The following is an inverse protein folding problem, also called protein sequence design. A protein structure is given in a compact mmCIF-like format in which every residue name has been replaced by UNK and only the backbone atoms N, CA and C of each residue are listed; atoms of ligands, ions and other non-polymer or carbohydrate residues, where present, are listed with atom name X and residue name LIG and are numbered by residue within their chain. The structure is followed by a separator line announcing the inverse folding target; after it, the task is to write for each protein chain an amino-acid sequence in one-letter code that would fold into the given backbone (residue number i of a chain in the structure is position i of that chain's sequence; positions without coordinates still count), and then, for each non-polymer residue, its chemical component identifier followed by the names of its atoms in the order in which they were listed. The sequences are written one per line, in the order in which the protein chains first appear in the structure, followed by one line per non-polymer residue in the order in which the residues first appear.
data_IF_384188667911
#
_entry.id   IF_384188667911
#
_cell.length_a   1.000
_cell.length_b   1.000
_cell.length_c   1.000
_cell.angle_alpha   90.00
_cell.angle_beta   90.00
_cell.angle_gamma   90.00
#
_symmetry.space_group_name_H-M   'P 1'
#
loop_
_entity.id
_entity.type
_entity.pdbx_description
1 polymer ?
#
# COMPACT_ATOMS: atom_id res chain seq x y z
N UNK A 1 51.35 20.17 64.79
CA UNK A 1 50.02 20.50 64.27
C UNK A 1 50.16 20.50 63.01
N UNK A 2 49.92 19.56 61.95
CA UNK A 2 49.96 19.20 60.22
C UNK A 2 48.39 19.41 59.75
N UNK A 3 49.42 20.61 58.86
CA UNK A 3 47.80 20.53 58.11
C UNK A 3 47.97 19.76 56.95
N UNK A 4 46.63 19.26 56.72
CA UNK A 4 46.40 18.94 55.49
C UNK A 4 45.73 19.62 54.26
N UNK A 5 46.94 19.92 53.40
CA UNK A 5 46.46 20.58 52.09
C UNK A 5 46.05 19.40 50.93
N UNK A 6 44.65 18.47 50.92
CA UNK A 6 44.16 18.10 49.84
C UNK A 6 43.83 18.89 48.69
N UNK A 7 44.39 18.60 47.85
CA UNK A 7 44.63 19.02 46.53
C UNK A 7 43.31 18.14 45.87
N UNK A 8 42.36 19.16 45.92
CA UNK A 8 40.98 18.35 45.14
C UNK A 8 40.78 18.96 43.85
N UNK A 9 41.35 19.55 43.43
CA UNK A 9 41.09 19.77 41.57
C UNK A 9 41.00 18.81 40.64
N UNK A 10 41.88 17.36 40.76
CA UNK A 10 41.75 15.96 40.49
C UNK A 10 40.69 15.85 40.03
N UNK A 11 39.51 14.88 41.07
CA UNK A 11 38.77 14.65 40.88
C UNK A 11 37.46 15.31 40.49
N UNK A 12 37.56 16.44 40.32
CA UNK A 12 36.48 16.95 38.96
C UNK A 12 36.47 16.84 37.63
N UNK A 13 37.73 16.92 37.24
CA UNK A 13 37.97 16.52 35.91
C UNK A 13 37.65 14.99 35.28
N UNK A 14 37.30 13.87 36.10
CA UNK A 14 37.07 12.87 35.55
C UNK A 14 35.56 12.48 35.68
N UNK A 15 35.10 13.44 36.32
CA UNK A 15 33.39 13.19 36.44
C UNK A 15 32.82 14.00 34.81
N UNK A 16 33.01 14.90 34.64
CA UNK A 16 33.24 15.50 33.37
C UNK A 16 33.39 14.77 32.16
N UNK A 17 33.84 14.23 31.63
CA UNK A 17 34.44 13.27 30.70
C UNK A 17 33.62 11.90 30.78
N UNK A 18 33.08 11.55 31.96
CA UNK A 18 31.86 10.68 32.10
C UNK A 18 30.06 11.06 32.03
N UNK A 19 30.60 12.15 31.50
CA UNK A 19 28.91 12.67 31.42
C UNK A 19 28.79 12.99 29.93
N UNK A 20 30.06 13.09 29.04
CA UNK A 20 29.42 13.55 28.08
C UNK A 20 29.46 12.57 26.94
N UNK A 21 30.19 10.68 27.53
CA UNK A 21 29.64 9.71 26.81
C UNK A 21 28.18 9.12 26.91
N UNK A 22 27.45 9.64 28.19
CA UNK A 22 25.94 9.60 27.98
C UNK A 22 25.20 10.45 26.97
N UNK A 23 25.72 11.21 26.29
CA UNK A 23 24.55 11.45 24.81
C UNK A 23 24.45 10.49 23.57
N UNK A 24 22.86 9.75 24.49
CA UNK A 24 22.42 8.60 24.06
C UNK A 24 21.95 8.34 22.55
N UNK A 25 23.13 9.31 21.68
CA UNK A 25 22.18 9.11 20.13
C UNK A 25 22.12 8.27 19.78
N UNK A 26 22.26 6.87 19.80
CA UNK A 26 22.36 5.84 19.00
C UNK A 26 21.05 5.14 18.59
N UNK A 27 19.75 5.09 20.37
CA UNK A 27 18.64 4.51 20.21
C UNK A 27 17.51 5.10 19.34
N UNK A 28 17.82 6.52 18.86
CA UNK A 28 16.54 6.79 17.72
C UNK A 28 17.03 6.34 16.26
N UNK A 29 18.10 5.72 16.32
CA UNK A 29 18.33 5.75 14.36
C UNK A 29 17.94 3.98 14.36
N UNK A 30 17.29 2.74 15.26
CA UNK A 30 16.87 1.55 14.88
C UNK A 30 15.15 1.91 14.92
N UNK A 31 14.59 2.80 15.52
CA UNK A 31 13.35 3.18 15.85
C UNK A 31 12.89 3.46 14.62
N UNK A 32 13.25 4.32 13.35
CA UNK A 32 12.46 4.70 12.00
C UNK A 32 13.26 4.21 11.28
N UNK A 33 12.78 3.32 11.06
CA UNK A 33 12.84 2.30 9.81
C UNK A 33 12.39 2.82 8.38
N UNK A 34 13.07 4.11 7.97
CA UNK A 34 12.56 4.59 6.73
C UNK A 34 12.44 3.37 5.66
N UNK A 35 12.93 2.90 5.45
CA UNK A 35 12.94 1.57 4.23
C UNK A 35 11.42 0.78 4.59
N UNK A 36 10.87 0.26 5.50
CA UNK A 36 9.40 -0.23 5.70
C UNK A 36 8.58 0.47 5.70
N UNK A 37 8.83 2.30 5.84
CA UNK A 37 7.80 3.00 5.91
C UNK A 37 7.64 3.57 4.54
N UNK A 38 8.66 3.54 3.51
CA UNK A 38 8.95 3.75 1.97
C UNK A 38 8.18 2.54 1.17
N UNK A 39 8.32 1.57 1.56
CA UNK A 39 8.41 0.49 1.22
C UNK A 39 6.44 0.19 1.28
N UNK A 40 5.84 0.28 2.40
CA UNK A 40 4.25 0.44 2.60
C UNK A 40 3.42 1.90 1.70
N UNK A 41 4.14 2.73 1.51
CA UNK A 41 3.90 3.99 0.84
C UNK A 41 4.00 3.64 -0.89
N UNK A 42 5.03 3.26 -0.95
CA UNK A 42 5.06 2.15 -2.73
C UNK A 42 3.69 1.52 -2.56
N UNK A 43 3.68 -0.09 -1.81
CA UNK A 43 2.52 -0.65 -1.96
C UNK A 43 1.18 -0.07 -1.93
N UNK A 44 1.26 0.54 -1.59
CA UNK A 44 -0.48 1.37 -1.18
C UNK A 44 -0.43 2.39 -2.75
N UNK A 45 0.64 3.04 -2.87
CA UNK A 45 0.22 4.18 -4.42
C UNK A 45 -0.34 2.90 -5.51
N UNK A 46 1.32 1.32 -5.62
CA UNK A 46 0.48 0.93 -6.68
C UNK A 46 -0.85 0.23 -6.37
N UNK A 47 -1.09 0.38 -5.12
CA UNK A 47 -2.27 -0.45 -4.92
C UNK A 47 -3.81 0.59 -5.65
N UNK A 48 -3.44 1.53 -4.98
CA UNK A 48 -4.19 3.29 -5.84
C UNK A 48 -4.60 3.03 -7.27
N UNK A 49 -3.14 3.30 -7.89
CA UNK A 49 -2.81 3.06 -9.35
C UNK A 49 -3.75 2.05 -9.76
N UNK A 50 -3.71 0.73 -9.57
CA UNK A 50 -4.05 -0.74 -10.35
C UNK A 50 -5.80 -0.14 -9.69
N UNK A 51 -6.16 0.04 -8.52
CA UNK A 51 -7.79 0.47 -8.44
C UNK A 51 -8.08 1.16 -9.60
N UNK A 52 -7.37 2.78 -9.80
CA UNK A 52 -7.78 3.60 -10.63
C UNK A 52 -7.67 2.98 -12.13
N UNK A 53 -7.03 2.19 -12.35
CA UNK A 53 -6.99 1.54 -14.29
C UNK A 53 -7.87 0.86 -13.96
N UNK A 54 -8.38 -0.21 -13.26
CA UNK A 54 -9.74 -1.05 -13.43
C UNK A 54 -10.82 -0.82 -13.40
N UNK A 55 -11.25 0.58 -12.57
CA UNK A 55 -12.23 1.17 -12.65
C UNK A 55 -11.78 2.15 -14.02
N UNK A 56 -11.10 2.87 -14.61
CA UNK A 56 -11.48 3.86 -15.64
C UNK A 56 -11.45 3.07 -16.82
N UNK A 57 -10.81 1.18 -16.80
CA UNK A 57 -11.20 0.61 -17.91
C UNK A 57 -12.50 0.29 -18.16
N UNK A 58 -12.78 -0.25 -16.86
CA UNK A 58 -14.38 -0.94 -16.87
C UNK A 58 -15.32 0.62 -17.42
N UNK A 59 -15.35 1.65 -16.65
CA UNK A 59 -15.99 3.02 -17.06
C UNK A 59 -15.93 3.49 -18.29
N UNK A 60 -14.83 3.35 -18.99
CA UNK A 60 -14.88 3.99 -20.36
C UNK A 60 -15.35 2.74 -21.16
N UNK A 61 -15.52 1.60 -20.93
CA UNK A 61 -15.84 0.46 -21.54
C UNK A 61 -17.40 0.58 -21.42
N UNK A 62 -18.45 0.61 -20.36
CA UNK A 62 -19.49 0.74 -20.09
C UNK A 62 -19.93 1.88 -21.05
N UNK A 63 -19.11 3.08 -20.75
CA UNK A 63 -20.05 4.43 -21.55
C UNK A 63 -19.66 4.27 -23.02
N UNK A 64 -19.15 3.35 -23.46
CA UNK A 64 -18.75 3.10 -25.07
C UNK A 64 -19.75 2.18 -25.51
N UNK A 65 -20.08 1.11 -24.62
CA UNK A 65 -20.87 -0.08 -24.48
C UNK A 65 -22.48 0.52 -24.52
N UNK A 66 -22.91 1.69 -23.70
CA UNK A 66 -23.85 2.06 -23.67
C UNK A 66 -24.31 2.89 -24.90
N UNK A 67 -23.75 3.40 -25.70
CA UNK A 67 -23.90 4.16 -26.99
C UNK A 67 -24.34 3.34 -28.02
N UNK A 68 -23.54 2.13 -28.16
CA UNK A 68 -23.22 1.11 -29.14
C UNK A 68 -24.11 -0.57 -28.96
N UNK A 69 -25.22 -0.53 -27.88
CA UNK A 69 -25.71 -1.64 -27.47
C UNK A 69 -27.64 -0.77 -28.74
N UNK A 70 -27.77 -1.88 -29.41
CA UNK A 70 -28.89 -1.97 -30.05
C UNK A 70 -29.86 -1.32 -29.30
N UNK A 71 -31.31 -1.19 -29.88
CA UNK A 71 -31.97 -0.34 -29.49
C UNK A 71 -33.74 -1.89 -28.77
N UNK A 72 -33.32 -3.36 -29.61
CA UNK A 72 -33.98 -3.96 -29.21
C UNK A 72 -33.21 -5.31 -28.06
N UNK A 73 -32.07 -4.56 -27.78
CA UNK A 73 -30.78 -5.28 -26.72
C UNK A 73 -32.22 -6.03 -24.97
N UNK A 74 -32.24 -6.64 -24.70
CA UNK A 74 -33.27 -6.82 -23.70
C UNK A 74 -32.45 -5.90 -22.74
N UNK A 75 -33.53 -5.24 -22.03
CA UNK A 75 -32.98 -4.18 -21.19
C UNK A 75 -33.05 -4.84 -19.92
N UNK A 76 -32.96 -5.66 -19.46
CA UNK A 76 -31.96 -6.12 -18.11
C UNK A 76 -31.21 -6.59 -18.09
N UNK A 77 -30.65 -7.24 -19.53
CA UNK A 77 -29.42 -7.78 -20.03
C UNK A 77 -28.51 -6.24 -20.44
N UNK A 78 -29.04 -5.22 -20.88
CA UNK A 78 -28.46 -3.99 -21.32
C UNK A 78 -27.80 -3.59 -19.73
N UNK A 79 -28.66 -3.47 -18.81
CA UNK A 79 -28.29 -2.70 -17.03
C UNK A 79 -27.59 -3.58 -16.97
N UNK A 80 -27.38 -5.23 -16.97
CA UNK A 80 -26.59 -6.10 -16.43
C UNK A 80 -24.80 -5.58 -17.25
N UNK A 81 -24.95 -5.55 -18.28
CA UNK A 81 -24.07 -5.29 -19.03
C UNK A 81 -23.18 -4.42 -18.63
N UNK A 82 -24.07 -3.17 -18.48
CA UNK A 82 -23.75 -1.47 -18.23
C UNK A 82 -22.81 -1.47 -16.87
N UNK A 83 -23.25 -2.11 -16.04
CA UNK A 83 -22.34 -2.61 -14.72
C UNK A 83 -21.54 -3.27 -14.44
N UNK A 84 -21.75 -4.66 -15.25
CA UNK A 84 -20.70 -5.57 -15.37
C UNK A 84 -19.37 -5.05 -16.00
N UNK A 85 -18.34 -5.60 -14.49
CA UNK A 85 -16.97 -5.16 -14.86
C UNK A 85 -16.11 -6.59 -14.84
N UNK A 86 -16.60 -7.60 -15.76
CA UNK A 86 -16.25 -8.58 -15.88
C UNK A 86 -16.79 -8.55 -17.69
N UNK A 87 -15.75 -9.45 -18.31
CA UNK A 87 -15.91 -9.56 -20.01
C UNK A 87 -16.48 -11.16 -19.85
N UNK A 88 -15.91 -12.26 -19.13
CA UNK A 88 -16.36 -13.48 -19.36
C UNK A 88 -17.88 -13.59 -18.67
N UNK A 89 -18.48 -12.88 -17.85
CA UNK A 89 -19.27 -12.79 -17.33
C UNK A 89 -20.51 -12.72 -18.51
N UNK A 90 -20.34 -11.23 -18.67
CA UNK A 90 -20.62 -10.62 -20.48
C UNK A 90 -21.36 -11.66 -21.39
N UNK A 91 -19.93 -12.79 -21.73
CA UNK A 91 -19.68 -12.75 -22.66
C UNK A 91 -20.96 -15.14 -22.37
N UNK A 92 -21.35 -14.67 -21.21
CA UNK A 92 -22.40 -16.00 -20.45
C UNK A 92 -23.31 -15.44 -21.09
N UNK A 93 -24.05 -14.32 -21.74
CA UNK A 93 -25.15 -14.24 -21.69
C UNK A 93 -25.61 -14.34 -23.48
N UNK A 94 -26.47 -14.82 -23.83
CA UNK A 94 -26.81 -14.84 -25.11
C UNK A 94 -27.01 -13.60 -25.99
N UNK A 95 -27.36 -12.44 -25.30
CA UNK A 95 -27.47 -11.46 -25.86
C UNK A 95 -26.43 -10.51 -26.18
N UNK A 96 -25.11 -11.41 -25.78
CA UNK A 96 -23.55 -11.01 -26.30
C UNK A 96 -23.50 -11.07 -27.29
N UNK A 97 -24.24 -12.11 -28.55
CA UNK A 97 -24.23 -11.82 -29.74
C UNK A 97 -24.87 -11.32 -30.53
N UNK A 98 -26.00 -10.50 -30.20
CA UNK A 98 -26.33 -9.62 -30.40
C UNK A 98 -25.81 -8.46 -30.33
N UNK A 99 -24.69 -7.57 -29.76
CA UNK A 99 -23.74 -7.07 -29.71
C UNK A 99 -23.03 -7.23 -31.25
N UNK A 100 -22.62 -5.88 -31.80
CA UNK A 100 -21.98 -5.86 -33.63
C UNK A 100 -20.45 -6.14 -32.96
N UNK A 101 -20.03 -6.94 -34.11
CA UNK A 101 -18.86 -7.07 -34.28
C UNK A 101 -17.56 -6.20 -33.21
N UNK A 102 -17.96 -4.46 -33.52
CA UNK A 102 -17.26 -3.29 -32.78
C UNK A 102 -17.12 -3.28 -30.92
N UNK A 103 -18.62 -4.03 -30.29
CA UNK A 103 -19.22 -4.23 -28.72
C UNK A 103 -18.28 -5.03 -28.71
N UNK A 104 -18.51 -6.21 -29.48
CA UNK A 104 -18.08 -7.51 -28.85
C UNK A 104 -16.37 -7.37 -29.07
N UNK A 105 -15.97 -6.79 -29.94
CA UNK A 105 -14.29 -6.70 -29.51
C UNK A 105 -13.67 -5.07 -28.79
N UNK A 106 -14.58 -4.74 -28.06
CA UNK A 106 -14.33 -3.88 -27.32
C UNK A 106 -14.59 -4.70 -25.70
N UNK A 107 -15.47 -5.26 -25.35
CA UNK A 107 -16.03 -6.07 -24.45
C UNK A 107 -14.41 -6.99 -24.28
N UNK A 108 -14.39 -7.82 -25.76
CA UNK A 108 -13.30 -8.99 -25.13
C UNK A 108 -11.42 -8.02 -25.26
N UNK A 109 -11.26 -6.94 -25.80
CA UNK A 109 -10.35 -6.10 -25.69
C UNK A 109 -10.20 -5.97 -23.73
N UNK A 110 -11.31 -5.16 -23.42
CA UNK A 110 -11.37 -4.68 -21.85
C UNK A 110 -11.29 -6.31 -21.01
N UNK A 111 -11.79 -7.35 -21.41
CA UNK A 111 -11.39 -8.36 -20.59
C UNK A 111 -9.80 -8.89 -20.46
N UNK A 112 -8.65 -8.73 -21.92
CA UNK A 112 -7.46 -9.15 -22.06
C UNK A 112 -6.92 -7.90 -21.50
N UNK A 113 -7.22 -6.47 -21.50
CA UNK A 113 -6.39 -5.41 -20.65
C UNK A 113 -6.92 -6.05 -18.83
N UNK A 114 -8.02 -6.49 -18.48
CA UNK A 114 -8.59 -6.44 -17.14
C UNK A 114 -7.57 -8.02 -16.18
N UNK A 115 -7.62 -8.99 -17.42
CA UNK A 115 -6.42 -9.95 -16.98
C UNK A 115 -4.99 -9.43 -17.01
N UNK A 116 -4.16 -8.48 -17.19
CA UNK A 116 -3.23 -7.97 -17.53
C UNK A 116 -3.09 -7.33 -16.13
N UNK A 117 -4.44 -6.57 -15.95
CA UNK A 117 -4.58 -5.53 -14.26
C UNK A 117 -4.83 -6.73 -13.33
N UNK A 118 -5.24 -7.30 -13.55
CA UNK A 118 -5.30 -9.03 -12.07
C UNK A 118 -4.29 -9.63 -12.32
N UNK A 119 -3.27 -9.97 -12.56
CA UNK A 119 -1.84 -10.21 -12.56
C UNK A 119 -1.11 -9.07 -11.89
N UNK A 120 -1.19 -8.23 -12.37
CA UNK A 120 -0.22 -7.25 -11.17
C UNK A 120 -0.93 -6.83 -10.13
N UNK A 121 -2.33 -6.79 -10.13
CA UNK A 121 -2.97 -6.79 -8.34
C UNK A 121 -2.18 -8.61 -7.75
N UNK A 122 -2.32 -9.59 -8.25
CA UNK A 122 -1.97 -10.83 -7.55
C UNK A 122 -0.64 -10.48 -7.15
N UNK A 123 0.52 -10.05 -8.12
CA UNK A 123 2.07 -9.73 -7.55
C UNK A 123 1.60 -8.57 -7.00
N UNK A 124 1.59 -7.80 -6.45
CA UNK A 124 0.66 -6.97 -5.31
C UNK A 124 1.06 -7.24 -4.19
N UNK A 125 -0.40 -8.34 -4.38
CA UNK A 125 -0.72 -9.30 -3.22
C UNK A 125 0.39 -9.87 -2.71
N UNK A 126 1.11 -10.45 -3.36
CA UNK A 126 2.41 -11.26 -2.97
C UNK A 126 3.09 -10.44 -2.11
N UNK A 127 3.58 -9.47 -2.91
CA UNK A 127 5.02 -8.04 -2.07
C UNK A 127 3.80 -7.68 -0.84
N UNK A 128 2.72 -7.53 -1.09
CA UNK A 128 2.08 -6.80 0.34
C UNK A 128 2.09 -8.20 1.58
N UNK A 129 1.84 -9.42 1.50
CA UNK A 129 2.00 -10.39 2.11
C UNK A 129 3.67 -10.28 2.71
N UNK A 130 4.57 -10.35 1.69
CA UNK A 130 5.87 -10.41 2.41
C UNK A 130 6.38 -9.20 3.31
N UNK A 131 5.76 -7.96 2.67
CA UNK A 131 5.86 -6.82 3.64
C UNK A 131 5.20 -6.51 4.86
N UNK A 132 4.24 -7.44 5.14
CA UNK A 132 3.59 -7.83 6.27
C UNK A 132 4.20 -8.59 6.96
N UNK A 133 4.97 -9.45 6.86
CA UNK A 133 5.74 -10.74 7.56
C UNK A 133 7.14 -9.70 7.79
N UNK A 134 7.60 -8.77 7.48
CA UNK A 134 8.77 -7.82 7.50
C UNK A 134 8.61 -6.94 8.88
N UNK A 135 7.42 -6.22 8.68
CA UNK A 135 6.25 -5.43 9.37
C UNK A 135 6.68 -5.75 10.47
N UNK A 136 5.83 -7.27 10.67
CA UNK A 136 5.18 -7.74 12.18
C UNK A 136 6.69 -8.18 12.47
N UNK A 137 7.91 -8.97 12.00
CA UNK A 137 8.56 -9.15 12.98
C UNK A 137 9.88 -7.79 13.18
N UNK A 138 9.88 -6.84 12.61
CA UNK A 138 10.51 -5.42 12.80
C UNK A 138 9.54 -4.85 14.14
N UNK A 139 8.38 -5.18 14.29
CA UNK A 139 7.62 -4.35 14.96
C UNK A 139 7.60 -5.65 16.44
N UNK A 140 8.09 -6.63 16.14
CA UNK A 140 7.92 -7.65 17.15
C UNK A 140 9.44 -7.64 18.26
N UNK A 141 10.29 -6.98 17.14
CA UNK A 141 11.41 -7.11 17.76
C UNK A 141 11.77 -5.44 18.48
N UNK A 142 11.39 -4.70 18.10
CA UNK A 142 11.03 -3.03 18.19
C UNK A 142 10.17 -2.96 20.01
N UNK A 143 9.25 -4.07 19.97
CA UNK A 143 8.23 -4.17 21.39
C UNK A 143 9.05 -4.93 22.14
N UNK A 144 9.93 -5.57 21.68
CA UNK A 144 10.81 -6.18 22.95
C UNK A 144 11.89 -5.24 23.86
N UNK A 145 11.95 -4.03 22.80
CA UNK A 145 12.70 -3.08 23.50
C UNK A 145 12.34 -2.03 23.89
N UNK A 146 11.04 -1.61 23.30
CA UNK A 146 10.22 -0.60 24.20
C UNK A 146 9.03 -1.17 23.05
N UNK A 147 7.68 -0.93 24.11
CA UNK A 147 6.31 -1.09 23.46
C UNK A 147 5.67 0.11 22.87
N UNK A 148 5.77 1.20 23.54
CA UNK A 148 5.58 2.57 22.93
C UNK A 148 6.00 2.81 22.01
N UNK A 149 7.38 2.54 21.78
CA UNK A 149 7.85 2.83 19.75
C UNK A 149 7.28 1.96 19.04
N UNK A 150 6.91 0.63 19.20
CA UNK A 150 6.13 0.15 18.72
C UNK A 150 4.83 0.37 17.93
N UNK A 151 4.38 0.72 19.05
CA UNK A 151 3.02 1.24 18.90
C UNK A 151 2.99 2.92 18.29
N UNK A 152 3.68 3.08 18.73
CA UNK A 152 4.02 4.65 17.41
C UNK A 152 4.36 4.01 15.98
N UNK A 153 5.28 3.47 16.07
CA UNK A 153 5.77 2.86 14.28
C UNK A 153 4.85 2.52 13.56
N UNK A 154 3.92 1.68 13.85
CA UNK A 154 2.85 0.88 13.47
C UNK A 154 1.22 2.30 13.13
N UNK A 155 1.64 3.17 13.95
CA UNK A 155 0.62 4.22 14.38
C UNK A 155 1.29 4.88 12.96
N UNK A 156 2.70 5.41 12.47
CA UNK A 156 3.13 5.74 11.55
C UNK A 156 2.46 5.26 10.75
N UNK A 157 2.96 4.27 10.36
CA UNK A 157 2.76 3.24 8.76
C UNK A 157 0.91 3.35 8.83
N UNK A 158 0.46 3.12 9.31
CA UNK A 158 -1.24 3.42 9.24
C UNK A 158 -1.87 4.26 8.77
N UNK A 159 -1.10 5.72 9.17
CA UNK A 159 -1.65 6.94 9.30
C UNK A 159 -1.00 7.51 7.83
N UNK A 160 0.41 6.52 7.69
CA UNK A 160 1.01 7.43 6.14
C UNK A 160 0.20 6.58 4.91
N UNK A 161 -0.09 5.39 5.14
CA UNK A 161 -0.72 4.49 3.77
C UNK A 161 -2.50 4.99 3.99
N UNK A 162 -2.97 5.44 4.71
CA UNK A 162 -4.12 6.30 4.46
C UNK A 162 -4.47 7.39 3.77
N UNK A 163 -3.07 8.16 3.67
CA UNK A 163 -2.99 9.59 2.77
C UNK A 163 -2.76 9.25 1.13
N UNK A 164 -2.33 7.80 0.67
CA UNK A 164 -1.92 7.77 -0.37
C UNK A 164 -2.94 7.98 -1.58
N UNK A 165 -3.74 6.84 -1.28
CA UNK A 165 -5.36 7.31 -2.02
C UNK A 165 -6.20 8.14 -2.03
N UNK A 166 -5.66 9.32 -1.37
CA UNK A 166 -6.51 10.47 -0.99
C UNK A 166 -6.22 11.54 -2.12
#
# INVERSE_FOLDING_TARGET
MKKHLFSVPRLVLLGVLFALLACDSSIHSETDNPDLLRQALELERRHCQLQASIDSLWDTTSDQLATAMPAEFPAIDRAIFLKARNADHMRMFMSFKQLDHKSQTLVNKAGEYDKILAEKVHILLVERRIFERQKNQFLQQLAQKDLAESRNFAQKIRRASTQVCL
#
